data_IF_793662691440
#
_entry.id   IF_793662691440
#
_cell.length_a   1.000
_cell.length_b   1.000
_cell.length_c   1.000
_cell.angle_alpha   90.00
_cell.angle_beta   90.00
_cell.angle_gamma   90.00
#
_symmetry.space_group_name_H-M   'P 1'
#
loop_
_entity.id
_entity.type
_entity.pdbx_description
1 polymer ?
#
# COMPACT_ATOMS: atom_id res chain seq x y z
N UNK A 1 -14.11 1.84 -8.73
CA UNK A 1 -12.27 1.47 -8.72
C UNK A 1 -12.22 0.96 -6.98
N UNK A 2 -11.22 -0.35 -6.81
CA UNK A 2 -10.79 -0.96 -5.89
C UNK A 2 -9.46 -0.42 -5.35
N UNK A 3 -9.59 -0.72 -3.32
CA UNK A 3 -8.31 -0.23 -2.91
C UNK A 3 -7.78 -1.50 -2.98
N UNK A 4 -6.02 -1.63 -3.29
CA UNK A 4 -5.52 -2.70 -3.26
C UNK A 4 -4.16 -2.13 -2.67
N UNK A 5 -3.82 -3.18 -1.68
CA UNK A 5 -2.64 -3.64 -1.15
C UNK A 5 -1.02 -4.71 -2.14
N UNK A 6 -0.37 -3.95 -2.15
CA UNK A 6 0.90 -4.75 -2.37
C UNK A 6 1.60 -4.94 -1.59
N UNK A 7 2.47 -6.25 -0.74
CA UNK A 7 3.44 -6.59 -0.09
C UNK A 7 4.68 -6.84 -1.24
N UNK A 8 5.44 -6.08 -0.36
CA UNK A 8 6.87 -6.53 -0.88
C UNK A 8 7.99 -6.78 0.08
N UNK A 9 8.89 -8.11 0.05
CA UNK A 9 9.58 -8.93 0.84
C UNK A 9 10.69 -9.02 0.23
N UNK A 10 11.55 -8.32 0.88
CA UNK A 10 13.30 -8.52 0.31
C UNK A 10 14.38 -9.11 1.65
N UNK A 11 14.70 -9.89 0.92
CA UNK A 11 15.96 -10.76 2.19
C UNK A 11 16.80 -9.90 2.58
N UNK A 12 17.29 -8.57 1.70
CA UNK A 12 18.80 -7.63 2.17
C UNK A 12 17.11 -6.62 2.67
N UNK A 13 17.76 -5.21 2.99
CA UNK A 13 17.12 -4.02 3.19
C UNK A 13 17.20 -3.69 1.79
N UNK A 14 16.19 -2.87 1.18
CA UNK A 14 16.16 -1.90 -0.43
C UNK A 14 16.97 -1.18 0.00
N UNK A 15 18.09 -0.45 -0.79
CA UNK A 15 18.60 0.58 -1.58
C UNK A 15 17.56 1.62 -1.31
N UNK A 16 18.24 2.63 -1.35
CA UNK A 16 17.60 3.64 -2.25
C UNK A 16 17.45 3.89 -3.68
N UNK A 17 18.84 3.89 -4.07
CA UNK A 17 18.80 3.64 -5.42
C UNK A 17 17.60 2.43 -6.27
N UNK A 18 18.02 1.56 -5.39
CA UNK A 18 17.32 0.04 -6.08
C UNK A 18 15.24 0.97 -5.95
N UNK A 19 14.95 1.32 -4.96
CA UNK A 19 13.73 1.43 -4.85
C UNK A 19 12.89 3.00 -5.83
N UNK A 20 14.47 3.80 -6.17
CA UNK A 20 13.62 4.79 -6.86
C UNK A 20 13.59 4.06 -8.70
N UNK A 21 14.58 3.21 -8.85
CA UNK A 21 14.95 2.89 -10.22
C UNK A 21 13.48 1.67 -10.07
N UNK A 22 12.70 1.26 -9.26
CA UNK A 22 12.08 0.14 -9.41
C UNK A 22 10.72 1.17 -9.69
N UNK A 23 10.37 2.35 -9.17
CA UNK A 23 9.55 3.34 -9.09
C UNK A 23 9.26 3.79 -10.65
N UNK A 24 10.60 4.14 -11.27
CA UNK A 24 10.74 4.81 -12.47
C UNK A 24 10.14 4.16 -13.12
N UNK A 25 10.11 2.55 -13.16
CA UNK A 25 9.81 1.90 -14.34
C UNK A 25 8.60 1.46 -14.11
N UNK A 26 7.94 0.98 -12.37
CA UNK A 26 6.55 1.26 -12.05
C UNK A 26 5.74 1.84 -12.75
N UNK A 27 5.73 2.89 -12.22
CA UNK A 27 4.88 4.66 -12.33
C UNK A 27 4.33 4.53 -13.77
N UNK A 28 5.12 4.45 -14.71
CA UNK A 28 4.36 4.61 -16.25
C UNK A 28 3.88 3.44 -16.42
N UNK A 29 4.16 1.97 -16.51
CA UNK A 29 3.31 0.61 -16.12
C UNK A 29 2.47 0.72 -15.74
N UNK A 30 2.12 0.72 -14.61
CA UNK A 30 0.78 0.80 -13.62
C UNK A 30 0.03 2.14 -14.27
N UNK A 31 0.41 3.42 -14.27
CA UNK A 31 -0.81 4.61 -14.80
C UNK A 31 -0.88 3.65 -16.46
N UNK A 32 -0.53 3.25 -17.37
CA UNK A 32 -0.76 2.64 -18.45
C UNK A 32 -1.77 1.72 -18.27
N UNK A 33 -1.95 0.90 -17.05
CA UNK A 33 -2.90 -0.30 -17.17
C UNK A 33 -3.93 0.21 -15.84
N UNK A 34 -4.81 1.92 -15.55
CA UNK A 34 -5.15 2.45 -14.54
C UNK A 34 -5.16 1.57 -13.02
N UNK A 35 -3.36 1.92 -13.22
CA UNK A 35 -3.69 1.21 -11.72
C UNK A 35 -2.49 2.65 -10.79
N UNK A 36 -3.14 2.96 -10.14
CA UNK A 36 -2.65 4.64 -9.59
C UNK A 36 -2.33 4.34 -8.19
N UNK A 37 -0.49 4.86 -7.83
CA UNK A 37 -0.10 4.67 -6.80
C UNK A 37 -0.73 6.01 -5.78
N UNK A 38 -0.85 5.26 -4.65
CA UNK A 38 -1.35 6.70 -3.55
C UNK A 38 -0.57 6.68 -2.57
N UNK A 39 0.22 5.43 -1.93
CA UNK A 39 1.24 5.73 -1.12
C UNK A 39 2.10 3.84 -1.04
N UNK A 40 3.40 4.16 0.05
CA UNK A 40 3.84 3.15 0.34
C UNK A 40 4.48 3.47 1.79
N UNK A 41 4.33 2.22 2.48
CA UNK A 41 5.05 2.20 3.80
C UNK A 41 5.61 1.12 3.97
N UNK A 42 7.08 2.06 4.25
CA UNK A 42 8.14 1.05 4.52
C UNK A 42 8.63 0.91 5.88
N UNK A 43 8.75 -0.36 5.78
CA UNK A 43 9.54 -0.69 7.82
C UNK A 43 10.76 -0.58 7.55
N UNK A 44 11.31 0.00 8.96
CA UNK A 44 12.58 0.63 9.53
C UNK A 44 13.63 -0.02 8.84
N UNK A 45 14.15 -1.59 8.92
CA UNK A 45 14.93 -2.32 8.49
C UNK A 45 14.91 -2.44 6.88
N UNK A 46 14.14 -1.51 6.26
CA UNK A 46 13.84 -1.48 4.70
C UNK A 46 13.60 -3.23 4.31
N UNK A 47 13.22 -4.18 4.73
CA UNK A 47 13.08 -5.76 4.20
C UNK A 47 11.81 -5.94 3.76
N UNK A 48 10.18 -4.73 4.51
CA UNK A 48 9.13 -5.00 3.74
C UNK A 48 9.02 -3.78 3.35
N UNK A 49 7.78 -3.34 2.06
CA UNK A 49 6.92 -2.40 1.70
C UNK A 49 5.73 -2.90 1.42
N UNK A 50 4.86 -2.16 2.29
CA UNK A 50 3.49 -2.10 1.25
C UNK A 50 3.18 -1.22 0.82
N UNK A 51 2.57 -1.44 -0.85
CA UNK A 51 1.95 -0.30 -1.49
C UNK A 51 0.54 -0.11 -1.35
N UNK A 52 -0.09 0.43 -1.42
CA UNK A 52 -1.12 1.18 -1.70
C UNK A 52 -1.70 1.81 -3.24
N UNK A 53 -2.21 1.04 -3.89
CA UNK A 53 -3.35 0.89 -5.40
C UNK A 53 -4.22 1.58 -5.41
N UNK A 54 -4.99 2.42 -6.18
CA UNK A 54 -6.45 2.32 -6.53
C UNK A 54 -6.17 1.93 -8.09
N UNK A 55 -7.16 0.54 -8.25
CA UNK A 55 -6.94 -0.26 -9.49
C UNK A 55 -8.67 -0.49 -9.78
N UNK A 56 -8.81 -0.67 -11.16
CA UNK A 56 -10.29 -1.81 -11.64
C UNK A 56 -10.60 -3.01 -10.51
N UNK A 57 -9.55 -4.16 -10.27
CA UNK A 57 -9.19 -5.21 -9.19
C UNK A 57 -8.08 -5.33 -9.04
N UNK A 58 -7.93 -6.40 -8.59
CA UNK A 58 -6.27 -7.06 -8.49
C UNK A 58 -5.64 -7.55 -8.90
N UNK A 59 -6.14 -8.24 -10.28
CA UNK A 59 -5.55 -8.98 -11.24
C UNK A 59 -4.67 -7.97 -12.33
N UNK A 60 -5.62 -6.61 -12.46
CA UNK A 60 -4.91 -5.60 -12.95
C UNK A 60 -3.64 -5.20 -12.56
N UNK A 61 -3.56 -5.52 -11.20
CA UNK A 61 -2.71 -4.69 -10.19
C UNK A 61 -1.41 -5.41 -10.61
N UNK A 62 -1.49 -6.82 -10.24
CA UNK A 62 -0.59 -8.11 -10.47
C UNK A 62 -0.38 -8.30 -11.99
N UNK A 63 -0.71 -7.98 -12.83
CA UNK A 63 -0.48 -7.70 -14.51
C UNK A 63 0.11 -6.60 -14.69
N UNK A 64 -0.22 -5.52 -13.88
CA UNK A 64 1.40 -4.31 -13.94
C UNK A 64 2.35 -5.19 -13.45
N UNK A 65 2.38 -5.17 -12.42
CA UNK A 65 3.89 -5.79 -11.60
C UNK A 65 4.36 -6.46 -12.53
N UNK A 66 3.86 -7.77 -13.08
CA UNK A 66 4.14 -8.44 -14.21
C UNK A 66 5.12 -7.94 -15.37
N UNK A 67 4.60 -7.46 -15.52
CA UNK A 67 4.60 -6.73 -16.92
C UNK A 67 6.10 -5.55 -16.82
N UNK A 68 5.70 -4.97 -15.47
CA UNK A 68 6.93 -4.30 -15.24
C UNK A 68 8.29 -4.73 -14.55
N UNK A 69 7.96 -6.13 -14.61
CA UNK A 69 9.16 -7.11 -13.87
C UNK A 69 9.38 -6.88 -12.45
N UNK A 70 8.44 -5.85 -11.54
CA UNK A 70 8.72 -5.79 -10.40
C UNK A 70 8.15 -7.15 -9.57
N UNK A 71 9.20 -7.01 -8.49
CA UNK A 71 8.29 -8.04 -7.19
C UNK A 71 7.59 -7.19 -6.59
N UNK A 72 6.83 -8.78 -5.97
CA UNK A 72 6.03 -8.29 -4.96
C UNK A 72 5.77 -10.14 -4.07
N UNK A 73 5.15 -10.09 -2.86
CA UNK A 73 5.07 -11.41 -2.37
C UNK A 73 3.17 -11.81 -1.78
N UNK A 74 2.69 -10.50 -1.82
CA UNK A 74 1.38 -10.71 -1.93
C UNK A 74 0.41 -9.36 -3.01
N UNK A 75 -0.75 -9.77 -3.13
CA UNK A 75 -1.91 -8.59 -3.74
C UNK A 75 -2.70 -8.80 -3.26
N UNK A 76 -3.77 -7.93 -2.37
CA UNK A 76 -5.42 -8.59 -2.49
C UNK A 76 -5.74 -7.22 -2.24
N UNK A 77 -7.23 -6.77 -2.35
CA UNK A 77 -8.13 -5.61 -1.96
C UNK A 77 -8.41 -5.52 -0.67
N UNK A 78 -8.49 -4.13 -0.77
CA UNK A 78 -8.70 -4.06 0.77
C UNK A 78 -10.28 -3.27 0.98
N UNK A 79 -10.97 -3.44 2.56
CA UNK A 79 -11.80 -2.03 2.52
C UNK A 79 -10.95 -1.35 3.50
N UNK A 80 -11.01 0.74 3.48
CA UNK A 80 -10.59 1.83 4.42
C UNK A 80 -11.09 1.11 5.62
N UNK A 81 -10.49 1.00 6.64
CA UNK A 81 -11.44 1.38 8.02
C UNK A 81 -10.21 2.27 8.28
N UNK A 82 -11.45 3.28 9.11
CA UNK A 82 -11.09 4.73 9.88
C UNK A 82 -11.69 4.24 11.23
N UNK A 83 -10.50 4.93 12.03
CA UNK A 83 -10.74 4.70 13.72
C UNK A 83 -12.09 5.76 13.64
N UNK A 84 -13.55 5.40 14.11
CA UNK A 84 -14.27 6.03 14.59
C UNK A 84 -14.28 6.88 16.11
N UNK A 85 -14.70 8.28 15.63
CA UNK A 85 -14.77 9.20 16.58
C UNK A 85 -15.48 8.97 17.79
N UNK A 86 -16.40 8.21 17.73
CA UNK A 86 -17.69 7.91 18.25
C UNK A 86 -17.32 7.10 19.64
N UNK A 87 -16.36 6.76 19.63
CA UNK A 87 -16.02 5.37 20.51
C UNK A 87 -15.32 6.47 21.84
N UNK A 88 -14.91 7.42 21.53
CA UNK A 88 -13.48 8.57 22.76
C UNK A 88 -14.83 8.93 23.72
N UNK A 89 -15.74 9.82 23.42
CA UNK A 89 -16.15 10.23 23.54
C UNK A 89 -17.44 9.63 25.11
N UNK A 90 -16.62 9.60 26.31
CA UNK A 90 -17.18 10.10 27.63
C UNK A 90 -17.20 8.53 28.92
N UNK A 91 -16.98 8.81 29.59
CA UNK A 91 -17.77 9.18 30.68
C UNK A 91 -17.65 10.74 31.35
N UNK A 92 -18.19 11.00 31.66
CA UNK A 92 -18.60 12.40 32.16
C UNK A 92 -18.40 12.01 33.88
N UNK A 93 -17.70 13.03 34.37
CA UNK A 93 -17.75 12.79 35.81
C UNK A 93 -18.53 13.82 36.38
N UNK A 94 -19.94 13.12 36.37
CA UNK A 94 -21.07 13.35 37.52
C UNK A 94 -20.90 13.12 38.70
N UNK A 95 -20.90 13.97 39.29
CA UNK A 95 -21.31 13.80 40.93
C UNK A 95 -20.03 13.29 41.99
N UNK A 96 -19.58 13.99 42.48
CA UNK A 96 -19.53 13.96 44.29
C UNK A 96 -19.86 15.34 45.07
N UNK A 97 -20.81 15.16 45.73
CA UNK A 97 -21.23 16.07 46.50
C UNK A 97 -19.79 16.44 47.32
#
# INVERSE_FOLDING_TARGET
MTRVLVEKIFDEPISQEKWDRDIAIGIPCHNAHNVHWIRSMMARDRRRVICEFEAPDVETVQRSFRKAKLPFARIWAIDLIEPSTSVIAQPSEESYL
#
